data_IF_910688021894
#
_entry.id   IF_910688021894
#
_cell.length_a   1.000
_cell.length_b   1.000
_cell.length_c   1.000
_cell.angle_alpha   90.00
_cell.angle_beta   90.00
_cell.angle_gamma   90.00
#
_symmetry.space_group_name_H-M   'P 1'
#
loop_
_entity.id
_entity.type
_entity.pdbx_description
1 polymer ?
#
# COMPACT_ATOMS: atom_id res chain seq x y z
N UNK A 1 -3.89 9.05 1.18
CA UNK A 1 -3.74 8.76 2.47
C UNK A 1 -3.68 7.05 1.97
N UNK A 2 -4.00 6.54 1.36
CA UNK A 2 -3.89 4.76 1.38
C UNK A 2 -2.22 4.71 0.61
N UNK A 3 -2.36 5.07 -0.53
CA UNK A 3 -0.34 5.94 -0.90
C UNK A 3 0.35 6.14 -0.27
N UNK A 4 0.24 6.67 0.90
CA UNK A 4 1.10 7.36 1.95
C UNK A 4 1.36 6.20 3.01
N UNK A 5 0.39 5.64 3.00
CA UNK A 5 0.42 4.44 3.90
C UNK A 5 0.99 3.11 3.73
N UNK A 6 1.00 2.58 2.53
CA UNK A 6 1.69 1.83 1.22
C UNK A 6 3.58 2.11 1.26
N UNK A 7 3.30 3.74 1.16
CA UNK A 7 4.71 4.21 0.71
C UNK A 7 5.88 3.81 2.33
N UNK A 8 4.82 4.57 3.29
CA UNK A 8 5.38 4.16 4.89
C UNK A 8 6.10 2.23 4.76
N UNK A 9 4.96 1.82 4.36
CA UNK A 9 5.18 0.30 4.90
C UNK A 9 6.07 -0.24 3.76
N UNK A 10 6.30 0.16 2.38
CA UNK A 10 7.44 -0.23 1.80
C UNK A 10 8.73 0.13 2.41
N UNK A 11 9.03 1.55 2.44
CA UNK A 11 10.38 2.43 3.28
C UNK A 11 10.72 1.41 4.46
N UNK A 12 9.53 0.90 5.22
CA UNK A 12 10.31 -0.26 6.57
C UNK A 12 10.22 -1.51 5.92
N UNK A 13 9.93 -2.12 4.85
CA UNK A 13 10.18 -3.47 4.38
C UNK A 13 11.52 -3.36 3.56
N UNK A 14 11.95 -2.54 3.43
CA UNK A 14 13.87 -2.45 2.83
C UNK A 14 14.39 -2.41 3.79
N UNK A 15 13.98 -1.69 5.37
CA UNK A 15 15.20 -2.20 6.31
C UNK A 15 15.08 -2.93 7.04
N UNK A 16 13.74 -4.44 6.73
CA UNK A 16 13.52 -5.65 6.96
C UNK A 16 14.70 -6.48 6.18
N UNK A 17 14.80 -6.25 4.39
CA UNK A 17 15.56 -6.44 3.65
C UNK A 17 16.44 -6.57 4.07
N UNK A 18 17.31 -5.50 4.74
CA UNK A 18 18.82 -5.24 4.66
C UNK A 18 19.18 -6.10 6.01
N UNK A 19 18.33 -5.63 7.43
CA UNK A 19 18.90 -6.77 8.16
C UNK A 19 18.42 -8.06 7.58
N UNK A 20 17.69 -8.60 7.22
CA UNK A 20 17.79 -9.78 6.34
C UNK A 20 18.77 -10.80 5.79
N UNK A 21 19.04 -9.60 4.68
CA UNK A 21 20.25 -9.79 3.86
C UNK A 21 22.02 -10.01 4.31
N UNK A 22 21.73 -9.33 5.68
CA UNK A 22 22.92 -9.03 6.60
C UNK A 22 22.60 -10.47 7.52
N UNK A 23 21.95 -11.21 7.83
CA UNK A 23 21.99 -12.26 8.41
C UNK A 23 21.45 -11.78 9.80
N UNK A 24 21.39 -10.48 10.53
CA UNK A 24 21.24 -9.81 11.63
C UNK A 24 19.99 -10.49 12.27
N UNK A 25 19.88 -11.39 12.98
CA UNK A 25 18.57 -11.66 13.58
C UNK A 25 18.10 -10.77 14.68
N UNK A 26 19.03 -9.99 15.46
CA UNK A 26 18.48 -9.29 16.60
C UNK A 26 17.89 -8.37 15.70
N UNK A 27 18.83 -7.59 15.01
CA UNK A 27 18.09 -5.91 14.29
C UNK A 27 17.30 -6.21 13.34
N UNK A 28 16.90 -7.20 12.64
CA UNK A 28 15.06 -8.08 12.02
C UNK A 28 14.72 -7.95 13.22
N UNK A 29 14.58 -8.66 13.96
CA UNK A 29 13.37 -8.46 14.93
C UNK A 29 13.17 -7.26 15.99
N UNK A 30 14.19 -6.53 16.31
CA UNK A 30 13.72 -4.91 16.76
C UNK A 30 12.88 -3.91 15.51
N UNK A 31 13.58 -4.41 14.27
CA UNK A 31 12.95 -3.28 12.78
C UNK A 31 11.42 -4.34 12.90
N UNK A 32 11.24 -5.20 12.81
CA UNK A 32 9.98 -5.99 13.17
C UNK A 32 9.10 -5.59 13.47
N UNK A 33 9.46 -5.46 15.30
CA UNK A 33 8.91 -5.01 16.23
C UNK A 33 8.16 -3.36 16.03
N UNK A 34 9.38 -2.55 16.06
CA UNK A 34 9.51 -1.08 15.49
C UNK A 34 8.53 -0.55 14.45
N UNK A 35 8.42 -1.58 12.72
CA UNK A 35 7.52 -1.06 12.25
C UNK A 35 6.09 -1.38 12.51
N UNK A 36 6.10 -2.76 13.67
CA UNK A 36 4.07 -2.61 14.29
C UNK A 36 3.99 -1.35 14.91
N UNK A 37 5.34 -1.02 15.78
CA UNK A 37 5.09 0.08 16.84
C UNK A 37 4.59 1.45 16.19
N UNK A 38 5.90 1.73 15.01
CA UNK A 38 5.16 2.72 14.55
C UNK A 38 3.91 2.84 13.68
N UNK A 39 3.38 1.87 12.71
CA UNK A 39 2.35 1.64 12.09
C UNK A 39 1.38 2.23 13.04
N UNK A 40 1.02 1.30 13.89
CA UNK A 40 0.55 1.67 15.19
C UNK A 40 -0.08 3.14 15.66
N UNK A 41 1.07 3.53 15.91
CA UNK A 41 1.51 5.33 16.31
C UNK A 41 0.77 6.35 15.53
N UNK A 42 1.23 6.00 14.07
CA UNK A 42 0.95 6.38 12.74
C UNK A 42 -0.70 6.51 12.28
N UNK A 43 -0.72 4.96 12.32
CA UNK A 43 -2.62 4.87 12.03
C UNK A 43 -3.24 6.13 13.23
N UNK A 44 -3.33 5.54 14.23
CA UNK A 44 -3.67 6.42 15.36
C UNK A 44 -3.59 7.91 14.90
N UNK A 45 -2.91 8.59 14.71
CA UNK A 45 -2.31 10.29 14.39
C UNK A 45 -3.31 10.16 12.90
N UNK A 46 -3.05 9.69 11.95
CA UNK A 46 -3.67 9.82 10.58
C UNK A 46 -5.57 9.51 11.06
N UNK A 47 -5.76 8.44 11.78
CA UNK A 47 -6.97 8.48 12.21
C UNK A 47 -7.89 9.32 12.61
N UNK A 48 -7.21 9.99 13.80
CA UNK A 48 -7.94 10.98 14.65
C UNK A 48 -7.72 12.49 13.85
N UNK A 49 -6.77 12.97 12.89
CA UNK A 49 -6.52 13.72 12.05
C UNK A 49 -7.73 13.56 11.29
N UNK A 50 -7.99 12.69 10.24
CA UNK A 50 -8.50 12.34 8.79
C UNK A 50 -10.47 12.34 9.18
N UNK A 51 -10.66 11.61 10.62
CA UNK A 51 -12.21 11.82 11.19
C UNK A 51 -12.50 12.86 11.54
N UNK A 52 -11.29 13.51 12.33
CA UNK A 52 -11.94 15.44 12.82
C UNK A 52 -12.40 16.15 11.42
N UNK A 53 -11.34 15.68 10.03
CA UNK A 53 -11.50 16.89 8.88
C UNK A 53 -12.12 16.18 8.05
N UNK A 54 -12.80 15.19 7.91
CA UNK A 54 -13.51 14.54 6.95
C UNK A 54 -14.05 15.64 6.34
N UNK A 55 -15.03 15.73 6.92
CA UNK A 55 -16.57 16.36 6.60
C UNK A 55 -16.11 18.11 6.12
N UNK A 56 -15.14 18.99 6.44
CA UNK A 56 -14.28 20.16 6.24
C UNK A 56 -13.88 19.83 4.74
N UNK A 57 -13.07 18.65 4.65
CA UNK A 57 -12.13 17.73 3.48
C UNK A 57 -13.46 17.58 2.22
N UNK A 58 -14.79 17.16 2.13
CA UNK A 58 -15.37 16.79 1.51
C UNK A 58 -16.06 18.34 0.67
N UNK A 59 -16.39 18.94 1.60
CA UNK A 59 -16.77 20.69 1.66
C UNK A 59 -15.81 21.47 0.44
N UNK A 60 -14.34 21.05 1.02
CA UNK A 60 -13.62 21.67 0.31
C UNK A 60 -13.15 21.11 -1.39
N UNK A 61 -13.97 19.78 -1.27
CA UNK A 61 -14.10 19.02 -2.66
C UNK A 61 -14.73 19.31 -3.66
N UNK A 62 -15.97 21.00 -3.29
CA UNK A 62 -17.20 21.16 -3.98
C UNK A 62 -17.74 19.68 -3.57
N UNK A 63 -18.11 18.53 -2.96
CA UNK A 63 -19.29 17.48 -2.82
C UNK A 63 -20.81 18.08 -2.75
N UNK A 64 -21.29 17.91 -3.75
CA UNK A 64 -22.74 18.08 -3.53
C UNK A 64 -23.62 17.67 -1.91
N UNK A 65 -24.26 19.02 -2.01
CA UNK A 65 -25.14 18.75 -0.61
C UNK A 65 -26.15 17.42 -0.64
N UNK A 66 -26.44 16.84 -1.28
CA UNK A 66 -27.39 15.71 -1.22
C UNK A 66 -26.75 14.44 -1.10
N UNK A 67 -25.18 14.39 -1.43
CA UNK A 67 -24.79 13.30 -1.21
C UNK A 67 -23.70 13.32 -0.21
N UNK A 68 -23.43 14.43 0.49
CA UNK A 68 -22.19 14.84 1.49
C UNK A 68 -22.56 14.55 2.86
N UNK A 69 -23.44 13.73 3.44
CA UNK A 69 -23.94 12.85 4.40
C UNK A 69 -23.37 11.61 4.14
N UNK A 70 -23.77 10.89 3.31
CA UNK A 70 -23.16 9.75 2.97
C UNK A 70 -22.24 9.17 2.17
N UNK A 71 -21.42 10.66 1.30
CA UNK A 71 -20.12 10.38 1.33
C UNK A 71 -18.89 10.57 2.13
N UNK A 72 -19.73 11.35 3.33
CA UNK A 72 -18.77 11.22 4.94
C UNK A 72 -18.79 10.50 6.02
N UNK A 73 -20.44 9.64 6.02
CA UNK A 73 -20.30 8.24 6.24
C UNK A 73 -19.53 7.26 5.84
N UNK A 74 -19.39 7.06 4.42
CA UNK A 74 -18.35 6.59 4.05
C UNK A 74 -16.67 6.21 4.01
N UNK A 75 -16.35 7.61 4.25
CA UNK A 75 -15.21 8.19 4.52
C UNK A 75 -14.56 8.12 5.63
N UNK A 76 -15.81 8.60 6.74
CA UNK A 76 -15.28 8.51 8.11
C UNK A 76 -15.03 6.73 8.62
N UNK A 77 -15.43 5.40 7.82
CA UNK A 77 -15.91 4.33 7.98
C UNK A 77 -14.02 3.59 7.62
N UNK A 78 -14.15 4.31 6.23
CA UNK A 78 -12.29 4.03 5.75
C UNK A 78 -11.51 4.93 6.26
N UNK A 79 -11.47 5.76 7.30
CA UNK A 79 -10.38 6.93 8.01
C UNK A 79 -10.26 5.35 9.13
N UNK A 80 -11.37 5.19 9.69
CA UNK A 80 -11.71 3.96 11.11
C UNK A 80 -10.55 2.78 10.73
N UNK A 81 -10.98 2.55 9.41
CA UNK A 81 -9.76 1.15 8.76
C UNK A 81 -8.66 1.69 8.38
N UNK A 82 -7.88 2.54 8.35
CA UNK A 82 -6.24 2.89 8.25
C UNK A 82 -5.89 2.04 8.82
N UNK A 83 -6.07 1.72 9.94
CA UNK A 83 -4.86 0.76 10.56
C UNK A 83 -5.10 -0.71 10.45
N UNK A 84 -5.98 -0.97 9.93
CA UNK A 84 -6.17 -2.72 9.18
C UNK A 84 -5.22 -2.54 8.24
N UNK A 85 -5.65 -1.72 6.69
CA UNK A 85 -4.69 -1.62 6.05
C UNK A 85 -3.24 -1.13 5.80
N UNK A 86 -2.74 -0.35 6.92
CA UNK A 86 -1.85 -0.25 7.47
C UNK A 86 -1.06 -1.54 7.95
N UNK A 87 -1.45 -2.26 9.01
CA UNK A 87 -0.96 -3.21 9.35
C UNK A 87 -0.76 -4.45 8.45
N UNK A 88 -2.04 -4.90 7.49
CA UNK A 88 -1.54 -5.59 5.94
C UNK A 88 -0.30 -5.01 5.34
N UNK A 89 -0.59 -3.74 4.68
CA UNK A 89 0.95 -3.51 4.44
C UNK A 89 2.14 -3.51 4.64
N UNK A 90 2.26 -3.35 5.95
CA UNK A 90 3.04 -3.11 6.64
C UNK A 90 3.54 -4.92 6.78
N UNK A 91 2.64 -5.72 7.51
CA UNK A 91 3.28 -7.21 7.20
C UNK A 91 3.43 -7.72 5.83
N UNK A 92 2.78 -7.25 4.95
CA UNK A 92 3.26 -7.78 3.19
C UNK A 92 4.49 -7.00 2.70
N UNK A 93 5.02 -6.41 3.14
CA UNK A 93 5.67 -5.35 3.69
C UNK A 93 7.37 -6.33 3.73
N UNK A 94 6.93 -6.58 5.21
CA UNK A 94 7.77 -7.78 6.43
C UNK A 94 8.27 -8.94 5.48
N UNK A 95 7.10 -9.50 4.73
CA UNK A 95 7.06 -10.74 4.24
C UNK A 95 7.84 -10.73 3.06
N UNK A 96 7.50 -9.82 1.77
CA UNK A 96 8.11 -9.58 0.71
C UNK A 96 10.06 -9.05 1.29
N UNK A 97 9.87 -8.76 2.58
CA UNK A 97 11.35 -8.31 3.05
C UNK A 97 12.16 -9.45 3.26
N UNK A 98 11.07 -10.55 3.53
CA UNK A 98 12.42 -12.07 3.58
C UNK A 98 12.56 -12.62 2.82
N UNK A 99 11.53 -12.52 1.17
CA UNK A 99 11.94 -13.16 -0.01
C UNK A 99 10.45 -13.87 -0.29
N UNK A 100 9.13 -13.58 0.40
CA UNK A 100 8.17 -14.11 0.42
C UNK A 100 7.16 -13.08 -0.21
N UNK A 101 7.14 -12.94 -1.68
CA UNK A 101 6.34 -12.24 -2.14
C UNK A 101 4.52 -12.92 -2.73
N UNK A 102 4.73 -14.36 -2.30
CA UNK A 102 3.56 -14.66 -3.23
C UNK A 102 2.51 -14.96 -1.79
N UNK A 103 2.65 -15.02 -0.33
CA UNK A 103 1.93 -15.45 0.81
C UNK A 103 1.16 -13.36 0.64
N UNK A 104 1.71 -12.59 0.57
CA UNK A 104 0.89 -11.68 0.69
C UNK A 104 -0.06 -11.70 -0.67
N UNK A 105 0.44 -11.60 -1.88
CA UNK A 105 -0.44 -12.11 -3.14
C UNK A 105 -1.77 -12.90 -2.95
N UNK A 106 -1.54 -14.01 -2.10
CA UNK A 106 -2.62 -14.84 -1.83
C UNK A 106 -3.61 -14.13 -0.76
N UNK A 107 -3.44 -13.50 0.33
CA UNK A 107 -4.14 -13.22 1.13
C UNK A 107 -4.78 -11.88 0.28
N UNK A 108 -4.16 -10.90 -0.59
CA UNK A 108 -4.85 -9.71 -1.37
C UNK A 108 -6.00 -10.31 -2.18
N UNK A 109 -5.76 -11.70 -3.14
CA UNK A 109 -6.48 -12.64 -3.67
C UNK A 109 -8.42 -12.64 -2.68
N UNK A 110 -7.51 -13.27 -1.50
CA UNK A 110 -8.13 -13.68 -0.35
C UNK A 110 -9.02 -12.60 0.02
N UNK A 111 -9.06 -11.69 0.33
CA UNK A 111 -9.26 -10.31 0.77
C UNK A 111 -10.47 -9.57 -0.45
N UNK A 112 -10.01 -9.63 -1.80
CA UNK A 112 -10.40 -9.09 -2.47
C UNK A 112 -12.00 -10.00 -3.23
N UNK A 113 -11.71 -11.23 -2.95
CA UNK A 113 -13.37 -12.28 -2.97
C UNK A 113 -14.19 -12.04 -1.42
N UNK A 114 -13.15 -12.10 -0.28
CA UNK A 114 -14.52 -12.06 0.73
C UNK A 114 -15.03 -10.47 0.74
N UNK A 115 -14.19 -9.51 0.14
CA UNK A 115 -14.90 -8.32 0.18
C UNK A 115 -16.05 -7.90 -0.62
N UNK A 116 -15.62 -8.85 -2.03
CA UNK A 116 -16.54 -8.91 -2.55
C UNK A 116 -18.47 -9.78 -2.19
N UNK A 117 -17.96 -10.74 -1.08
CA UNK A 117 -19.17 -11.03 -0.70
C UNK A 117 -19.48 -10.24 0.53
N UNK A 118 -19.12 -9.40 1.51
CA UNK A 118 -19.20 -8.51 2.52
C UNK A 118 -20.08 -7.86 1.86
N UNK A 119 -19.39 -7.31 0.61
CA UNK A 119 -20.12 -5.93 0.12
C UNK A 119 -21.48 -5.92 -0.18
N UNK A 120 -21.79 -7.13 -1.11
CA UNK A 120 -23.58 -8.13 -1.16
C UNK A 120 -23.99 -8.11 -0.27
N UNK A 121 -23.52 -8.58 1.33
CA UNK A 121 -24.25 -8.95 2.35
C UNK A 121 -24.57 -7.60 2.75
N UNK A 122 -23.76 -6.66 3.04
CA UNK A 122 -23.54 -5.25 3.77
C UNK A 122 -25.04 -4.87 2.95
N UNK A 123 -25.13 -4.52 1.70
CA UNK A 123 -25.49 -3.89 1.14
C UNK A 123 -26.62 -4.26 0.81
N UNK A 124 -26.89 -5.64 0.17
CA UNK A 124 -27.96 -6.35 0.01
C UNK A 124 -28.66 -6.63 1.44
N UNK A 125 -28.25 -7.44 2.24
CA UNK A 125 -29.05 -7.91 3.42
C UNK A 125 -29.51 -7.18 4.64
N UNK A 126 -28.19 -6.22 4.72
CA UNK A 126 -27.63 -5.46 5.93
C UNK A 126 -29.00 -3.84 5.88
N UNK A 127 -28.68 -3.61 4.15
CA UNK A 127 -29.23 -2.68 4.02
C UNK A 127 -28.52 -1.34 4.45
N UNK A 128 -27.04 -1.14 4.43
CA UNK A 128 -26.11 -0.38 5.51
C UNK A 128 -26.09 1.17 4.32
N UNK A 129 -26.83 0.77 2.95
CA UNK A 129 -26.27 1.50 2.06
C UNK A 129 -24.61 2.39 1.32
N UNK A 130 -23.78 2.96 1.00
CA UNK A 130 -23.01 3.10 1.34
C UNK A 130 -22.13 2.53 2.05
N UNK A 131 -22.42 3.27 3.19
CA UNK A 131 -21.43 2.76 4.88
C UNK A 131 -21.37 0.80 4.40
N UNK A 132 -21.91 0.47 4.06
CA UNK A 132 -21.82 -1.12 3.48
C UNK A 132 -21.03 -1.43 3.23
N UNK A 133 -20.53 -0.43 2.17
CA UNK A 133 -19.14 -0.80 1.12
C UNK A 133 -17.72 -0.29 2.13
N UNK A 134 -17.76 0.38 3.19
CA UNK A 134 -17.09 1.03 3.49
C UNK A 134 -16.44 -0.29 4.45
N UNK A 135 -17.62 -0.44 5.39
CA UNK A 135 -17.27 -1.67 6.39
C UNK A 135 -17.19 -3.17 5.52
N UNK A 136 -17.64 -3.33 4.83
CA UNK A 136 -17.13 -4.73 3.84
C UNK A 136 -15.39 -4.60 3.51
N UNK A 137 -15.00 -3.36 3.14
CA UNK A 137 -13.76 -3.24 2.98
C UNK A 137 -12.30 -3.24 3.89
N UNK A 138 -12.59 -2.64 5.00
CA UNK A 138 -12.30 -2.79 6.47
C UNK A 138 -11.90 -3.52 6.65
N UNK A 139 -13.77 -4.62 7.04
CA UNK A 139 -13.24 -5.53 7.64
C UNK A 139 -12.44 -7.25 6.80
N UNK A 140 -12.73 -7.01 5.58
CA UNK A 140 -12.28 -7.67 4.63
C UNK A 140 -10.12 -7.78 4.56
N UNK A 141 -10.03 -6.34 4.29
CA UNK A 141 -8.15 -6.37 4.95
C UNK A 141 -8.20 -6.51 6.13
N UNK A 142 -8.95 -5.62 7.58
CA UNK A 142 -8.65 -6.37 8.54
C UNK A 142 -8.38 -7.83 9.01
N UNK A 143 -9.24 -8.74 8.25
CA UNK A 143 -8.91 -9.92 8.53
C UNK A 143 -7.60 -10.62 7.50
N UNK A 144 -7.91 -10.26 6.40
CA UNK A 144 -6.23 -10.25 5.81
C UNK A 144 -5.47 -10.04 6.80
N UNK A 145 -5.25 -9.08 6.76
CA UNK A 145 -4.11 -8.43 8.05
C UNK A 145 -3.60 -9.49 8.88
N UNK A 146 -5.05 -9.86 9.84
CA UNK A 146 -5.08 -10.89 11.15
C UNK A 146 -4.02 -12.27 10.78
N UNK A 147 -4.53 -12.84 9.63
CA UNK A 147 -4.40 -13.74 9.04
C UNK A 147 -3.28 -14.21 8.02
N UNK A 148 -2.61 -13.11 7.95
CA UNK A 148 -1.33 -12.70 7.32
C UNK A 148 -0.46 -12.64 7.66
N UNK A 149 -0.97 -11.98 9.38
CA UNK A 149 0.35 -11.64 10.38
C UNK A 149 0.58 -13.34 11.36
N UNK A 150 -0.49 -13.66 11.17
CA UNK A 150 -0.69 -15.54 11.81
C UNK A 150 0.32 -16.55 10.98
N UNK A 151 0.04 -16.30 9.92
CA UNK A 151 1.17 -17.32 8.79
C UNK A 151 2.21 -16.83 8.99
N UNK A 152 3.04 -15.41 9.19
CA UNK A 152 3.98 -14.75 9.04
C UNK A 152 4.65 -15.68 10.80
N UNK A 153 4.23 -15.44 11.68
CA UNK A 153 4.25 -15.47 13.07
C UNK A 153 4.55 -17.21 13.10
N UNK A 154 3.93 -18.21 12.11
CA UNK A 154 3.52 -19.60 12.19
C UNK A 154 4.96 -19.72 11.57
N UNK A 155 5.25 -19.59 10.64
CA UNK A 155 6.43 -20.11 9.12
C UNK A 155 7.92 -19.45 9.61
N UNK A 156 7.93 -18.15 9.89
CA UNK A 156 8.82 -17.55 10.42
C UNK A 156 9.41 -17.14 11.70
N UNK A 157 10.05 -18.06 11.76
CA UNK A 157 10.64 -18.14 13.46
C UNK A 157 11.44 -16.99 13.70
N UNK A 158 12.10 -16.57 12.65
CA UNK A 158 13.03 -15.42 12.74
C UNK A 158 12.32 -13.78 12.72
N UNK A 159 11.08 -14.11 12.52
CA UNK A 159 10.52 -12.84 12.60
C UNK A 159 9.37 -12.37 13.97
N UNK A 160 9.53 -13.92 14.53
CA UNK A 160 8.98 -13.94 15.86
C UNK A 160 9.58 -12.43 17.06
N UNK A 161 8.72 -11.55 17.31
CA UNK A 161 8.95 -10.69 18.32
C UNK A 161 8.83 -11.19 19.37
N UNK A 162 9.74 -10.52 20.52
CA UNK A 162 9.97 -10.91 22.13
C UNK A 162 9.46 -9.24 22.32
N UNK A 163 8.95 -9.28 23.69
CA UNK A 163 8.52 -7.69 24.14
C UNK A 163 10.40 -6.77 24.51
N UNK A 164 11.51 -7.80 24.19
CA UNK A 164 12.53 -6.62 24.61
C UNK A 164 13.17 -6.17 23.66
N UNK A 165 12.05 -6.38 22.10
CA UNK A 165 12.35 -5.88 20.81
C UNK A 165 11.75 -4.51 20.50
N UNK A 166 10.44 -4.39 21.48
CA UNK A 166 9.45 -3.33 21.30
C UNK A 166 9.93 -2.32 22.03
N UNK A 167 11.21 -1.69 22.03
CA UNK A 167 11.71 -0.59 22.38
C UNK A 167 11.72 0.74 21.17
N UNK A 168 11.99 1.84 21.56
CA UNK A 168 11.88 3.17 20.22
C UNK A 168 13.61 3.71 20.36
N UNK A 169 14.14 3.34 19.37
CA UNK A 169 15.33 3.72 19.01
C UNK A 169 16.13 4.69 18.17
N UNK A 170 16.27 5.88 18.43
CA UNK A 170 16.42 7.54 17.85
C UNK A 170 16.77 6.74 16.68
N UNK A 171 17.39 6.00 16.62
CA UNK A 171 18.98 5.70 15.48
C UNK A 171 18.21 4.91 13.89
N UNK A 172 17.49 3.28 14.66
CA UNK A 172 16.82 3.01 13.96
C UNK A 172 15.59 3.74 13.45
N UNK A 173 14.79 4.12 14.40
CA UNK A 173 13.51 4.87 14.23
C UNK A 173 13.79 6.03 12.82
N UNK A 174 14.98 7.12 12.97
CA UNK A 174 15.45 7.50 11.97
C UNK A 174 15.80 7.35 10.85
N UNK A 175 15.88 6.07 10.62
CA UNK A 175 16.75 5.65 9.38
C UNK A 175 15.39 5.05 8.81
N UNK A 176 14.70 4.23 9.22
CA UNK A 176 12.34 3.87 9.07
C UNK A 176 12.39 5.16 8.14
N UNK A 177 12.00 6.19 9.09
CA UNK A 177 11.38 7.08 8.94
C UNK A 177 12.15 7.78 7.97
N UNK A 178 13.39 7.94 7.69
CA UNK A 178 14.28 8.82 6.55
C UNK A 178 13.99 7.72 5.19
N UNK A 179 13.59 6.50 4.91
CA UNK A 179 13.55 5.72 3.96
C UNK A 179 12.08 6.06 3.46
N UNK A 180 10.99 5.91 4.69
CA UNK A 180 9.30 5.99 4.86
C UNK A 180 8.34 7.28 4.33
N UNK A 181 9.07 7.92 4.98
CA UNK A 181 8.38 9.09 4.38
C UNK A 181 8.68 9.76 3.06
N UNK A 182 10.22 9.54 2.83
CA UNK A 182 10.16 10.30 1.00
C UNK A 182 9.37 9.13 0.35
N UNK A 183 9.39 7.94 0.44
CA UNK A 183 7.94 7.10 -0.28
C UNK A 183 7.04 7.15 -0.14
N UNK A 184 6.42 7.43 1.00
CA UNK A 184 5.17 8.12 1.53
C UNK A 184 4.37 9.37 0.71
N UNK A 185 5.44 10.58 0.44
CA UNK A 185 5.25 11.55 0.13
C UNK A 185 5.03 11.10 -1.53
N UNK A 186 5.95 10.14 -2.20
CA UNK A 186 5.99 9.62 -3.53
C UNK A 186 4.60 9.29 -4.19
N UNK A 187 4.10 8.54 -2.86
CA UNK A 187 2.71 8.34 -3.25
C UNK A 187 1.74 8.95 -3.32
N UNK A 188 2.04 10.08 -2.21
CA UNK A 188 0.77 11.24 -2.22
C UNK A 188 0.92 12.18 -3.12
N UNK A 189 2.28 12.09 -3.84
CA UNK A 189 2.29 13.53 -4.58
C UNK A 189 1.47 12.95 -6.13
N UNK A 190 1.91 11.53 -6.56
CA UNK A 190 0.95 10.55 -7.58
C UNK A 190 -0.60 10.97 -7.32
N UNK A 191 -0.92 10.84 -6.04
CA UNK A 191 -2.38 10.85 -5.66
C UNK A 191 -2.85 12.19 -6.32
N UNK A 192 -2.00 13.29 -5.66
CA UNK A 192 -2.59 14.78 -5.76
C UNK A 192 -2.77 14.52 -7.35
N UNK A 193 -1.18 14.53 -7.54
CA UNK A 193 -1.78 14.55 -9.19
C UNK A 193 -2.42 14.58 -10.26
N UNK A 194 -2.84 13.08 -9.69
CA UNK A 194 -3.94 12.58 -10.62
C UNK A 194 -5.24 13.14 -10.20
N UNK A 195 -5.57 14.07 -9.31
CA UNK A 195 -7.06 14.59 -8.92
C UNK A 195 -6.79 15.80 -9.49
N UNK A 196 -5.52 16.64 -9.25
CA UNK A 196 -5.71 18.05 -10.25
C UNK A 196 -6.10 17.77 -11.61
N UNK A 197 -4.94 16.49 -12.18
CA UNK A 197 -5.44 16.51 -13.53
C UNK A 197 -6.68 15.80 -14.04
N UNK A 198 -7.38 15.24 -13.00
CA UNK A 198 -9.22 14.41 -13.27
C UNK A 198 -10.20 16.25 -13.18
N UNK A 199 -9.62 16.89 -12.15
CA UNK A 199 -10.20 18.25 -12.17
C UNK A 199 -9.89 19.33 -13.38
N UNK A 200 -8.91 18.85 -13.90
CA UNK A 200 -8.85 20.19 -15.42
C UNK A 200 -9.75 19.19 -16.09
N UNK A 201 -10.07 17.97 -16.47
CA UNK A 201 -10.29 17.21 -17.10
C UNK A 201 -11.82 17.24 -16.91
N UNK A 202 -12.20 17.61 -15.90
CA UNK A 202 -13.68 17.89 -15.43
C UNK A 202 -14.63 19.30 -16.89
N UNK A 203 -13.85 20.25 -16.57
CA UNK A 203 -14.25 21.25 -17.05
C UNK A 203 -14.35 21.23 -18.64
N UNK A 204 -13.79 20.06 -19.42
CA UNK A 204 -14.04 19.46 -21.06
C UNK A 204 -15.34 18.96 -20.65
N UNK A 205 -16.13 18.65 -19.54
CA UNK A 205 -17.50 18.29 -20.12
C UNK A 205 -17.57 16.52 -19.93
N UNK A 206 -18.75 16.15 -20.00
CA UNK A 206 -18.78 14.36 -19.92
C UNK A 206 -18.08 13.84 -20.65
N UNK A 207 -18.53 13.77 -21.84
CA UNK A 207 -17.67 13.44 -23.20
C UNK A 207 -16.01 12.90 -22.90
N UNK A 208 -15.45 14.08 -22.65
CA UNK A 208 -14.11 14.06 -22.49
C UNK A 208 -13.86 13.29 -20.87
N UNK A 209 -14.20 13.27 -20.05
CA UNK A 209 -14.07 12.67 -18.85
C UNK A 209 -14.69 11.08 -19.36
N UNK A 210 -15.38 11.01 -19.35
CA UNK A 210 -15.80 9.42 -20.07
C UNK A 210 -14.48 8.76 -21.11
N UNK A 211 -13.87 9.53 -22.12
CA UNK A 211 -13.39 9.33 -22.91
C UNK A 211 -11.54 9.13 -22.13
N UNK A 212 -11.29 9.83 -20.73
CA UNK A 212 -10.23 10.53 -20.56
C UNK A 212 -10.17 9.10 -19.62
N UNK A 213 -11.26 8.72 -18.60
CA UNK A 213 -11.31 7.90 -17.88
C UNK A 213 -10.98 6.60 -18.59
N UNK A 214 -11.73 6.50 -19.59
CA UNK A 214 -11.30 5.06 -20.37
C UNK A 214 -9.99 4.65 -20.93
N UNK A 215 -9.31 5.43 -21.23
CA UNK A 215 -7.92 5.42 -21.50
C UNK A 215 -7.17 5.85 -20.79
N UNK A 216 -7.26 6.12 -19.54
CA UNK A 216 -6.56 5.79 -18.08
C UNK A 216 -6.52 4.59 -17.69
N UNK A 217 -7.97 3.65 -17.65
CA UNK A 217 -7.92 2.85 -17.78
C UNK A 217 -6.91 1.64 -18.22
N UNK A 218 -7.10 2.08 -19.75
CA UNK A 218 -5.96 1.06 -20.56
C UNK A 218 -4.43 1.71 -19.88
N UNK A 219 -3.80 2.98 -19.61
CA UNK A 219 -2.94 3.10 -19.58
C UNK A 219 -2.26 2.85 -17.56
N UNK A 220 -3.36 2.12 -17.06
CA UNK A 220 -3.12 2.17 -15.63
C UNK A 220 -3.22 0.13 -15.90
N UNK A 221 -3.29 -0.07 -16.68
CA UNK A 221 -3.58 -1.89 -17.14
C UNK A 221 -1.59 -1.96 -17.09
N UNK A 222 -1.34 -1.20 -18.25
CA UNK A 222 -0.47 -1.21 -19.25
C UNK A 222 1.11 -0.47 -18.08
N UNK A 223 0.59 0.01 -17.25
CA UNK A 223 1.90 0.61 -16.37
C UNK A 223 2.23 -0.22 -14.60
N UNK A 224 0.79 -0.95 -14.71
CA UNK A 224 1.05 -1.77 -13.34
C UNK A 224 2.33 -2.31 -13.34
N UNK A 225 3.01 -2.82 -14.40
CA UNK A 225 4.39 -3.94 -14.53
C UNK A 225 5.39 -2.90 -13.61
N UNK A 226 5.39 -1.70 -13.80
CA UNK A 226 6.41 -0.70 -13.28
C UNK A 226 6.69 -0.46 -11.52
N UNK A 227 5.76 -0.10 -11.13
CA UNK A 227 5.43 -0.40 -9.46
C UNK A 227 5.92 -1.58 -8.67
N UNK A 228 5.62 -2.77 -9.34
CA UNK A 228 5.90 -4.07 -8.63
C UNK A 228 7.11 -4.36 -9.17
N UNK A 229 8.11 -3.98 -10.34
CA UNK A 229 9.29 -3.98 -10.70
C UNK A 229 10.23 -3.34 -9.99
N UNK A 230 9.43 -2.23 -9.81
CA UNK A 230 10.45 -1.08 -8.23
C UNK A 230 9.88 -1.54 -7.26
N UNK A 231 9.33 -1.85 -6.29
CA UNK A 231 9.08 -2.83 -5.06
C UNK A 231 10.18 -3.92 -5.04
N UNK A 232 9.79 -5.02 -5.87
CA UNK A 232 10.64 -6.00 -6.29
C UNK A 232 12.17 -5.73 -6.25
N UNK A 233 12.77 -4.45 -6.87
CA UNK A 233 14.10 -4.06 -6.71
C UNK A 233 14.42 -3.72 -5.35
N UNK A 234 13.33 -2.88 -5.02
CA UNK A 234 13.79 -2.60 -3.41
C UNK A 234 14.02 -3.29 -2.80
N UNK A 235 13.15 -4.61 -2.65
CA UNK A 235 13.71 -5.93 -1.93
C UNK A 235 15.05 -6.58 -2.02
N UNK A 236 15.20 -6.52 -3.28
CA UNK A 236 16.26 -7.05 -4.23
C UNK A 236 17.58 -6.55 -3.50
N UNK A 237 17.14 -5.07 -4.06
CA UNK A 237 18.84 -4.44 -3.75
C UNK A 237 18.68 -4.47 -1.96
N UNK A 238 18.19 -4.74 -1.19
CA UNK A 238 17.97 -4.25 0.57
C UNK A 238 18.49 -5.42 1.00
N UNK A 239 18.00 -6.34 0.10
CA UNK A 239 18.88 -7.61 0.86
C UNK A 239 20.08 -7.98 0.74
N UNK A 240 20.57 -7.24 -1.03
CA UNK A 240 22.08 -7.83 -1.56
C UNK A 240 22.79 -6.52 -1.00
N UNK A 241 21.97 -5.51 -0.73
CA UNK A 241 22.97 -4.30 0.89
C UNK A 241 23.46 -4.73 1.84
N UNK A 242 22.40 -5.03 2.70
CA UNK A 242 22.53 -5.79 3.54
C UNK A 242 23.69 -7.25 3.84
N UNK A 243 23.51 -7.85 2.66
CA UNK A 243 24.49 -9.71 2.69
C UNK A 243 26.10 -8.40 2.08
N UNK A 244 25.96 -7.06 1.86
CA UNK A 244 27.79 -6.73 1.34
C UNK A 244 27.77 -7.09 -0.43
N UNK A 245 26.80 -7.55 -1.19
CA UNK A 245 26.93 -7.68 -2.25
C UNK A 245 26.22 -7.07 -3.58
N UNK A 246 27.24 -5.99 -3.55
CA UNK A 246 26.86 -5.16 -4.68
C UNK A 246 27.27 -5.59 -6.05
N UNK A 247 27.77 -6.12 -6.37
CA UNK A 247 27.56 -6.59 -7.53
C UNK A 247 26.44 -7.18 -8.25
N UNK A 248 26.02 -8.04 -7.33
CA UNK A 248 24.39 -8.77 -7.30
C UNK A 248 23.80 -7.15 -7.87
N UNK A 249 23.85 -6.23 -7.29
CA UNK A 249 22.82 -4.95 -6.98
C UNK A 249 23.00 -4.20 -8.36
N UNK A 250 24.34 -4.18 -9.26
CA UNK A 250 23.74 -3.73 -10.40
C UNK A 250 23.76 -4.67 -11.78
N UNK A 251 23.94 -6.44 -11.09
CA UNK A 251 23.57 -7.20 -12.34
C UNK A 251 21.85 -7.08 -12.16
N UNK A 252 21.41 -7.16 -11.01
CA UNK A 252 19.83 -6.92 -10.83
C UNK A 252 19.23 -6.07 -11.55
N UNK A 253 19.89 -4.58 -11.22
CA UNK A 253 19.34 -3.49 -12.01
C UNK A 253 19.38 -3.38 -13.79
N UNK A 254 20.84 -3.86 -14.05
CA UNK A 254 20.33 -4.87 -15.59
C UNK A 254 19.61 -5.36 -16.05
N UNK A 255 19.09 -6.51 -15.46
CA UNK A 255 18.08 -7.21 -15.93
C UNK A 255 16.69 -6.72 -15.88
N UNK A 256 16.10 -5.56 -14.38
CA UNK A 256 15.26 -5.38 -13.95
C UNK A 256 15.14 -4.24 -15.37
N UNK A 257 16.13 -3.22 -15.83
CA UNK A 257 16.15 -2.48 -16.84
C UNK A 257 15.88 -3.19 -18.37
N UNK A 258 15.79 -4.00 -18.50
CA UNK A 258 15.64 -5.25 -19.57
C UNK A 258 14.31 -5.90 -19.16
N UNK A 259 13.62 -6.22 -18.43
CA UNK A 259 12.71 -6.58 -18.05
C UNK A 259 11.53 -5.16 -18.08
N UNK A 260 12.15 -3.95 -18.09
CA UNK A 260 10.96 -2.26 -17.85
C UNK A 260 10.95 -2.19 -19.47
N UNK A 261 11.79 -2.88 -20.32
CA UNK A 261 12.02 -2.33 -22.12
C UNK A 261 10.73 -3.00 -22.64
N UNK A 262 11.06 -4.49 -21.84
CA UNK A 262 10.11 -5.63 -22.53
C UNK A 262 9.32 -5.14 -22.68
N UNK A 263 8.24 -4.70 -21.26
CA UNK A 263 7.15 -4.52 -20.69
C UNK A 263 6.81 -3.46 -21.38
N UNK A 264 7.19 -2.45 -21.90
CA UNK A 264 7.07 -0.86 -22.41
C UNK A 264 6.91 -1.51 -24.14
N UNK A 265 7.51 -2.18 -24.45
CA UNK A 265 7.83 -2.44 -25.88
C UNK A 265 6.50 -3.51 -26.29
N UNK A 266 5.93 -4.07 -25.43
CA UNK A 266 5.16 -4.80 -25.74
C UNK A 266 3.48 -4.27 -24.90
N UNK A 267 3.41 -3.25 -23.93
CA UNK A 267 2.25 -2.72 -24.02
C UNK A 267 2.42 -1.30 -24.95
N UNK A 268 3.33 -0.90 -25.23
CA UNK A 268 3.16 0.29 -26.34
C UNK A 268 2.66 -0.69 -28.19
N UNK A 269 3.05 -1.83 -28.02
CA UNK A 269 2.76 -2.75 -29.29
C UNK A 269 0.88 -3.31 -28.91
N UNK A 270 0.57 -3.46 -27.94
CA UNK A 270 -0.78 -3.63 -27.66
C UNK A 270 -1.60 -2.27 -27.99
N UNK A 271 -1.11 -0.99 -27.43
CA UNK A 271 -1.80 -0.03 -27.46
C UNK A 271 -2.12 0.79 -29.24
N UNK A 272 -1.17 0.55 -29.78
CA UNK A 272 -0.62 0.54 -30.77
C UNK A 272 -1.67 -0.34 -31.94
N UNK A 273 -1.90 -1.55 -31.73
CA UNK A 273 -2.75 -2.59 -32.48
C UNK A 273 -3.90 -2.40 -32.81
N UNK A 274 -4.71 -2.25 -31.00
CA UNK A 274 -5.89 -2.55 -30.46
C UNK A 274 -6.40 -1.01 -29.86
N UNK A 275 -5.54 -0.14 -29.86
CA UNK A 275 -6.39 1.29 -29.14
C UNK A 275 -6.49 2.06 -30.55
#
# INVERSE_FOLDING_TARGET
MLGFASGLAQGFGVMVSQAFGAKDESRLKHIVALSFLLTIIISVILTALTVTTSRELLIFMNTPDNILDMADSYIRVIFWGIITSMMYNVVSGILRGVGDSKTPLYFLLFSSALNIVLDLFCIVTLKLNVAGAAYATVISQGISAVLCLIYMYRKFTILRTRKSDYYIDRVTTAQMMGLGIPMALNYSLIAVGSMILQSAVNVFGSSAVAAFTAASKVEQISTQPMPALGTTMSTYCGQNLGAGKYERIFDGMKKAFGIALGTVAIAAFICTVFG
#
